data_IF_031391416250
#
_entry.id   IF_031391416250
#
_cell.length_a   1.000
_cell.length_b   1.000
_cell.length_c   1.000
_cell.angle_alpha   90.00
_cell.angle_beta   90.00
_cell.angle_gamma   90.00
#
_symmetry.space_group_name_H-M   'P 1'
#
loop_
_entity.id
_entity.type
_entity.pdbx_description
1 polymer ?
#
# COMPACT_ATOMS: atom_id res chain seq x y z
N UNK A 1 10.34 9.98 -6.03
CA UNK A 1 9.44 9.37 -4.96
C UNK A 1 7.57 9.13 -6.30
N UNK A 2 7.29 8.53 -6.12
CA UNK A 2 5.67 8.03 -6.29
C UNK A 2 4.68 7.97 -5.43
N UNK A 3 4.07 9.12 -6.00
CA UNK A 3 2.71 9.67 -4.57
C UNK A 3 1.73 8.04 -4.98
N UNK A 4 0.71 7.50 -4.10
CA UNK A 4 0.16 6.81 -4.36
C UNK A 4 -0.94 6.92 -3.55
N UNK A 5 -1.99 7.09 -4.12
CA UNK A 5 -2.89 7.32 -3.12
C UNK A 5 -4.13 5.92 -2.93
N UNK A 6 -4.15 5.85 -1.68
CA UNK A 6 -5.04 4.35 -1.39
C UNK A 6 -6.52 4.68 -0.28
N UNK A 7 -7.57 4.84 -1.23
CA UNK A 7 -8.48 5.06 -0.47
C UNK A 7 -8.96 3.43 0.48
N UNK A 8 -9.08 3.69 1.79
CA UNK A 8 -9.04 2.95 2.44
C UNK A 8 -10.54 3.10 3.54
N UNK A 9 -11.21 2.16 3.58
CA UNK A 9 -12.25 1.75 3.92
C UNK A 9 -12.28 2.03 5.81
N UNK A 10 -12.88 2.24 6.55
CA UNK A 10 -12.90 2.44 8.07
C UNK A 10 -12.24 1.24 8.78
N UNK A 11 -12.56 0.03 8.20
CA UNK A 11 -12.06 -0.94 9.05
C UNK A 11 -10.98 -1.35 8.74
N UNK A 12 -10.00 -0.91 7.14
CA UNK A 12 -8.71 -1.33 6.78
C UNK A 12 -7.68 -0.24 7.75
N UNK A 13 -8.39 1.14 7.51
CA UNK A 13 -7.58 1.92 8.36
C UNK A 13 -7.57 1.66 9.51
N UNK A 14 -8.58 1.06 10.53
CA UNK A 14 -7.90 1.03 11.92
C UNK A 14 -7.03 -0.63 12.09
N UNK A 15 -7.16 -1.44 10.79
CA UNK A 15 -5.98 -2.68 10.93
C UNK A 15 -4.95 -2.04 10.75
N UNK A 16 -4.46 -1.21 9.46
CA UNK A 16 -3.10 -0.25 9.54
C UNK A 16 -2.48 0.21 10.78
N UNK A 17 -3.77 1.03 11.68
CA UNK A 17 -3.69 1.84 13.08
C UNK A 17 -2.89 0.46 13.95
N UNK A 18 -3.74 -0.46 13.90
CA UNK A 18 -3.04 -1.59 15.21
C UNK A 18 -1.86 -2.37 14.58
N UNK A 19 -1.68 -2.22 13.44
CA UNK A 19 -0.55 -2.90 13.03
C UNK A 19 0.43 -2.24 12.88
N UNK A 20 0.43 -0.82 12.93
CA UNK A 20 1.20 0.75 13.92
C UNK A 20 1.85 0.53 15.02
N UNK A 21 0.86 0.15 15.58
CA UNK A 21 0.96 0.27 16.95
C UNK A 21 1.66 -1.16 17.43
N UNK A 22 1.32 -2.50 17.05
CA UNK A 22 1.88 -3.07 17.53
C UNK A 22 3.26 -3.44 16.71
N UNK A 23 3.23 -2.66 15.99
CA UNK A 23 5.25 -3.00 15.21
C UNK A 23 5.91 -1.79 15.65
N UNK A 24 5.41 -1.15 16.52
CA UNK A 24 6.14 0.58 17.26
C UNK A 24 6.43 1.43 15.57
N UNK A 25 5.66 1.40 14.72
CA UNK A 25 5.86 2.17 13.55
C UNK A 25 5.33 3.34 13.91
N UNK A 26 6.23 4.59 13.23
CA UNK A 26 5.80 5.88 13.40
C UNK A 26 4.74 6.41 12.50
N UNK A 27 4.73 6.06 11.59
CA UNK A 27 3.91 6.58 10.45
C UNK A 27 2.65 5.39 9.91
N UNK A 28 1.43 5.72 9.36
CA UNK A 28 0.73 4.93 8.48
C UNK A 28 1.58 4.55 7.32
N UNK A 29 2.34 5.23 7.00
CA UNK A 29 3.32 5.34 5.69
C UNK A 29 4.12 3.46 5.83
N UNK A 30 4.55 3.95 7.11
CA UNK A 30 5.69 2.77 6.72
C UNK A 30 4.95 1.57 7.15
N UNK A 31 3.54 1.31 7.99
CA UNK A 31 2.90 0.13 8.25
C UNK A 31 2.38 -0.37 6.96
N UNK A 32 1.74 0.39 5.79
CA UNK A 32 1.02 -0.02 4.39
C UNK A 32 2.66 -0.31 3.91
N UNK A 33 3.70 0.29 3.95
CA UNK A 33 4.65 -0.24 3.24
C UNK A 33 5.15 -1.44 4.02
N UNK A 34 5.13 -1.60 4.73
CA UNK A 34 5.56 -3.43 5.47
C UNK A 34 4.51 -4.23 5.38
N UNK A 35 3.59 -4.12 4.69
CA UNK A 35 2.19 -4.68 5.06
C UNK A 35 2.87 -4.63 3.44
N UNK A 36 2.24 -4.22 2.63
CA UNK A 36 2.06 -4.60 1.06
C UNK A 36 3.77 -5.32 0.91
N UNK A 37 5.12 -5.06 1.29
CA UNK A 37 6.06 -6.01 0.82
C UNK A 37 5.62 -7.73 1.73
N UNK A 38 5.02 -7.61 3.18
CA UNK A 38 4.82 -8.88 3.48
C UNK A 38 4.04 -9.86 2.61
N UNK A 39 2.99 -8.99 1.62
CA UNK A 39 2.15 -9.96 1.06
C UNK A 39 2.00 -10.11 -0.50
N UNK A 40 3.37 -9.81 -0.73
CA UNK A 40 3.94 -10.13 -2.58
C UNK A 40 3.31 -9.75 -3.18
N UNK A 41 2.21 -8.80 -2.84
CA UNK A 41 0.87 -8.60 -3.74
C UNK A 41 1.37 -7.62 -4.93
N UNK A 42 1.16 -8.29 -6.14
CA UNK A 42 1.47 -7.62 -7.49
C UNK A 42 0.91 -6.18 -7.70
N UNK A 43 1.46 -5.41 -7.21
CA UNK A 43 1.22 -3.79 -7.28
C UNK A 43 0.83 -3.51 -8.70
N UNK A 44 -0.11 -3.65 -9.44
CA UNK A 44 -0.77 -3.84 -10.75
C UNK A 44 -1.04 -1.90 -10.61
N UNK A 45 -0.14 -1.08 -10.87
CA UNK A 45 -0.95 0.31 -11.67
C UNK A 45 -2.22 0.15 -12.35
N UNK A 46 -3.05 1.07 -11.73
CA UNK A 46 -4.10 1.11 -12.19
C UNK A 46 -4.32 1.89 -13.87
N UNK A 47 -3.45 2.22 -14.04
CA UNK A 47 -3.45 3.35 -15.30
C UNK A 47 -2.50 2.73 -15.89
N UNK A 48 -2.24 1.21 -16.36
CA UNK A 48 -1.80 0.60 -17.70
C UNK A 48 -1.93 0.47 -18.83
N UNK A 49 -2.18 1.82 -19.26
CA UNK A 49 -2.56 1.77 -21.13
C UNK A 49 -1.86 0.30 -21.65
N UNK A 50 -2.69 -0.30 -21.98
CA UNK A 50 -2.24 -1.59 -22.29
C UNK A 50 -0.74 -1.34 -23.54
N UNK A 51 -0.66 -0.64 -24.20
CA UNK A 51 -0.17 -0.64 -25.11
C UNK A 51 1.57 0.03 -25.31
N UNK A 52 1.91 0.39 -24.36
CA UNK A 52 3.17 0.67 -24.47
C UNK A 52 4.29 -0.50 -23.69
N UNK A 53 3.60 -1.87 -23.06
CA UNK A 53 5.21 -2.54 -22.79
C UNK A 53 5.51 -3.75 -24.17
N UNK A 54 5.14 -3.04 -25.24
CA UNK A 54 6.01 -3.84 -26.34
C UNK A 54 6.30 -2.99 -27.21
N UNK A 55 7.30 -2.44 -27.37
CA UNK A 55 7.84 -1.78 -27.32
C UNK A 55 9.66 -1.20 -27.24
#
# INVERSE_FOLDING_TARGET
>A
MVKIQLDLSPEEDKAVEIYKLVNGLKTKQEAIKKIIKHFEVEVKPKNLKKEEYFK
#
